data_IF_026502193705
#
_entry.id   IF_026502193705
#
_cell.length_a   1.000
_cell.length_b   1.000
_cell.length_c   1.000
_cell.angle_alpha   90.00
_cell.angle_beta   90.00
_cell.angle_gamma   90.00
#
_symmetry.space_group_name_H-M   'P 1'
#
loop_
_entity.id
_entity.type
_entity.pdbx_description
1 polymer ?
#
# COMPACT_ATOMS: atom_id res chain seq x y z
N UNK A 1 -8.48 18.12 -15.49
CA UNK A 1 -8.48 16.77 -15.42
C UNK A 1 -8.44 16.15 -13.74
N UNK A 2 -9.01 15.39 -12.80
CA UNK A 2 -9.33 15.73 -11.34
C UNK A 2 -7.93 14.33 -10.81
N UNK A 3 -6.97 14.67 -10.05
CA UNK A 3 -6.58 13.40 -9.67
C UNK A 3 -7.18 12.89 -8.91
N UNK A 4 -6.66 12.07 -8.53
CA UNK A 4 -7.01 10.62 -7.29
C UNK A 4 -5.56 10.74 -6.16
N UNK A 5 -6.29 11.38 -5.12
CA UNK A 5 -5.05 11.28 -4.15
C UNK A 5 -5.41 9.70 -3.14
N UNK A 6 -4.44 8.81 -3.82
CA UNK A 6 -4.48 7.33 -2.69
C UNK A 6 -3.17 7.44 -1.98
N UNK A 7 -3.43 7.34 -0.35
CA UNK A 7 -2.61 6.96 0.41
C UNK A 7 -2.12 5.55 1.05
N UNK A 8 -0.79 5.30 1.13
CA UNK A 8 -0.26 3.79 1.49
C UNK A 8 -0.06 4.14 3.24
N UNK A 9 -0.29 3.63 4.23
CA UNK A 9 0.51 3.36 5.11
C UNK A 9 0.67 2.05 6.00
N UNK A 10 2.00 1.90 6.01
CA UNK A 10 2.62 0.48 6.76
C UNK A 10 1.89 1.54 8.31
N UNK A 11 1.00 0.69 8.65
CA UNK A 11 0.67 0.73 10.59
C UNK A 11 1.31 0.11 11.37
N UNK A 12 1.57 -0.92 11.28
CA UNK A 12 2.61 -1.64 12.30
C UNK A 12 1.79 -1.94 13.26
N UNK A 13 0.97 -2.89 12.95
CA UNK A 13 -0.79 -3.12 14.59
C UNK A 13 -1.75 -1.65 14.31
N UNK A 14 -2.60 -1.84 14.21
CA UNK A 14 -3.71 -0.74 14.22
C UNK A 14 -4.30 -0.61 15.37
N UNK A 15 -3.60 0.23 15.63
CA UNK A 15 -4.46 0.41 17.63
C UNK A 15 -5.42 1.54 16.74
N UNK A 16 -6.01 2.21 18.08
CA UNK A 16 -6.94 3.00 18.37
C UNK A 16 -6.31 4.19 17.61
N UNK A 17 -5.25 4.53 18.70
CA UNK A 17 -4.46 6.34 18.29
C UNK A 17 -3.65 6.21 16.95
N UNK A 18 -3.35 5.00 16.43
CA UNK A 18 -3.12 4.99 14.60
C UNK A 18 -4.66 5.02 14.16
N UNK A 19 -5.47 4.33 14.33
CA UNK A 19 -6.92 4.73 13.42
C UNK A 19 -7.01 5.95 13.54
N UNK A 20 -7.63 6.69 15.30
CA UNK A 20 -7.13 7.85 14.79
C UNK A 20 -6.65 8.72 14.04
N UNK A 21 -5.60 8.62 14.05
CA UNK A 21 -4.34 9.34 13.55
C UNK A 21 -4.99 9.31 11.55
N UNK A 22 -5.27 7.96 11.25
CA UNK A 22 -5.53 7.68 9.70
C UNK A 22 -7.08 8.27 9.55
N UNK A 23 -7.78 8.15 10.67
CA UNK A 23 -8.74 8.92 10.11
C UNK A 23 -8.72 10.61 10.06
N UNK A 24 -8.39 10.91 10.92
CA UNK A 24 -8.20 12.61 11.04
C UNK A 24 -7.52 13.09 9.75
N UNK A 25 -6.35 12.08 9.22
CA UNK A 25 -5.96 12.80 8.00
C UNK A 25 -7.02 12.28 7.19
N UNK A 26 -7.94 11.62 6.76
CA UNK A 26 -8.88 10.77 6.19
C UNK A 26 -10.04 11.85 6.09
N UNK A 27 -9.96 12.17 6.62
CA UNK A 27 -11.74 13.12 7.04
C UNK A 27 -10.88 14.52 6.72
N UNK A 28 -9.97 15.47 6.82
CA UNK A 28 -9.92 16.46 6.26
C UNK A 28 -9.00 16.43 5.06
N UNK A 29 -9.26 15.46 4.39
CA UNK A 29 -9.52 15.39 2.55
C UNK A 29 -7.74 15.27 2.04
N UNK A 30 -6.85 15.08 3.18
CA UNK A 30 -5.50 14.64 2.05
C UNK A 30 -5.76 13.83 1.16
N UNK A 31 -6.66 12.42 1.50
CA UNK A 31 -6.57 11.20 0.50
C UNK A 31 -7.87 10.97 0.08
N UNK A 32 -8.11 10.60 -1.10
CA UNK A 32 -9.30 10.16 -1.41
C UNK A 32 -9.66 8.61 -1.28
N UNK A 33 -8.84 7.92 -1.12
CA UNK A 33 -8.27 6.68 -0.90
C UNK A 33 -7.38 6.22 0.11
N UNK A 34 -7.23 5.46 0.76
CA UNK A 34 -6.41 5.37 1.86
C UNK A 34 -6.10 3.58 2.04
N UNK A 35 -4.82 2.85 1.54
CA UNK A 35 -4.70 1.44 2.17
C UNK A 35 -3.81 1.55 3.40
N UNK A 36 -4.00 0.67 4.61
CA UNK A 36 -3.52 0.77 5.49
C UNK A 36 -2.49 -0.88 5.65
N UNK A 37 -1.42 -1.31 5.57
CA UNK A 37 -0.55 -2.48 6.03
C UNK A 37 -0.19 -2.61 7.26
N UNK A 38 -0.35 -3.70 7.97
CA UNK A 38 0.08 -4.40 8.70
C UNK A 38 -0.46 -3.94 9.96
N UNK A 39 -2.48 -4.30 9.52
CA UNK A 39 -3.42 -3.87 10.75
C UNK A 39 -3.35 -4.70 11.92
N UNK A 40 -2.84 -5.92 11.74
CA UNK A 40 -2.87 -7.28 12.27
C UNK A 40 -4.26 -7.54 12.79
N UNK A 41 -4.96 -7.16 12.18
CA UNK A 41 -6.48 -7.04 12.11
C UNK A 41 -7.05 -6.55 13.54
N UNK A 42 -6.35 -5.81 14.44
CA UNK A 42 -6.25 -5.09 15.14
C UNK A 42 -7.89 -4.14 15.25
N UNK A 43 -8.97 -4.44 16.01
CA UNK A 43 -10.09 -4.17 16.16
C UNK A 43 -11.34 -3.92 14.78
N UNK A 44 -10.96 -5.00 14.31
CA UNK A 44 -11.40 -4.68 13.06
C UNK A 44 -12.57 -5.20 12.43
N UNK A 45 -13.60 -5.72 13.65
CA UNK A 45 -14.94 -5.98 14.09
C UNK A 45 -15.86 -4.17 13.81
N UNK A 46 -14.79 -3.32 14.10
CA UNK A 46 -15.21 -1.78 14.53
C UNK A 46 -14.98 -1.33 12.72
N UNK A 47 -14.02 -1.89 12.80
CA UNK A 47 -13.84 -0.64 11.33
C UNK A 47 -13.87 -1.17 10.05
N UNK A 48 -14.66 -2.45 10.09
CA UNK A 48 -15.96 -3.04 9.28
C UNK A 48 -17.15 -2.30 8.92
N UNK A 49 -17.42 -1.36 10.05
CA UNK A 49 -18.78 -1.26 10.16
C UNK A 49 -18.97 0.30 10.17
N UNK A 50 -17.33 0.87 9.76
CA UNK A 50 -16.84 2.78 9.18
C UNK A 50 -17.51 2.84 7.76
N UNK A 51 -18.00 4.08 7.45
CA UNK A 51 -18.60 4.37 6.62
C UNK A 51 -17.53 4.62 5.28
N UNK A 52 -16.66 4.68 5.55
CA UNK A 52 -14.95 4.37 4.55
C UNK A 52 -14.54 3.25 4.56
N UNK A 53 -15.04 1.81 5.33
CA UNK A 53 -14.63 0.85 4.89
C UNK A 53 -15.26 0.29 3.68
N UNK A 54 -14.29 -0.44 2.74
CA UNK A 54 -14.03 -0.78 1.58
C UNK A 54 -14.10 -2.21 1.73
N UNK A 55 -12.79 -3.00 1.75
CA UNK A 55 -12.76 -3.93 2.04
C UNK A 55 -11.28 -4.25 3.03
N UNK A 56 -11.19 -5.75 3.71
CA UNK A 56 -9.74 -6.11 3.98
C UNK A 56 -9.18 -7.47 3.27
N UNK A 57 -7.77 -7.43 3.68
CA UNK A 57 -6.96 -8.75 3.28
C UNK A 57 -7.59 -9.82 4.04
N UNK A 58 -7.26 -10.97 3.53
CA UNK A 58 -8.01 -12.47 3.96
C UNK A 58 -7.10 -13.10 4.99
N UNK A 59 -7.45 -13.43 5.82
CA UNK A 59 -6.46 -13.80 7.36
C UNK A 59 -6.70 -14.64 7.03
N UNK A 60 -5.68 -15.52 6.86
CA UNK A 60 -5.03 -17.19 6.70
C UNK A 60 -4.95 -17.97 7.91
N UNK A 61 -6.04 -19.15 7.56
CA UNK A 61 -6.72 -19.60 8.68
C UNK A 61 -5.75 -20.81 10.04
N UNK A 62 -4.63 -20.87 9.14
CA UNK A 62 -3.22 -20.99 10.09
C UNK A 62 -2.66 -20.68 11.29
N UNK A 63 -3.21 -18.71 10.86
CA UNK A 63 -2.48 -17.82 11.53
C UNK A 63 -3.12 -17.68 12.72
N UNK A 64 -4.62 -18.16 12.74
CA UNK A 64 -5.60 -18.24 14.02
C UNK A 64 -5.20 -18.53 15.25
N UNK A 65 -4.37 -19.86 14.96
CA UNK A 65 -4.54 -20.81 16.03
C UNK A 65 -3.60 -20.73 17.01
N UNK A 66 -2.35 -19.92 16.47
CA UNK A 66 -1.07 -19.88 17.06
C UNK A 66 0.13 -18.83 17.55
N UNK A 67 -1.00 -17.22 17.53
CA UNK A 67 -0.21 -16.08 17.43
C UNK A 67 -0.74 -15.11 17.52
N UNK A 68 -0.38 -13.49 17.50
CA UNK A 68 -0.60 -12.53 17.07
C UNK A 68 -0.78 -12.67 15.38
N UNK A 69 -1.71 -12.13 14.97
CA UNK A 69 -1.63 -11.90 13.51
C UNK A 69 -0.33 -10.73 13.31
N UNK A 70 0.15 -10.68 12.03
CA UNK A 70 1.77 -9.91 11.86
C UNK A 70 1.38 -9.28 10.13
N UNK A 71 0.21 -9.83 9.80
CA UNK A 71 -0.19 -9.07 8.33
C UNK A 71 -1.18 -8.13 8.69
N UNK A 72 -2.35 -8.14 7.83
CA UNK A 72 -3.49 -7.52 7.09
C UNK A 72 -3.27 -5.76 6.74
N UNK A 73 -3.98 -6.07 5.82
CA UNK A 73 -4.27 -4.73 4.98
C UNK A 73 -5.68 -4.40 4.90
N UNK A 74 -5.80 -3.04 4.79
CA UNK A 74 -7.32 -2.67 4.96
C UNK A 74 -7.62 -1.06 3.62
N UNK A 75 -9.03 -1.27 3.00
CA UNK A 75 -8.74 -0.28 1.99
C UNK A 75 -10.17 0.70 2.26
N UNK A 76 -9.71 1.90 2.32
CA UNK A 76 -10.93 2.69 3.14
C UNK A 76 -10.88 3.85 1.51
N UNK A 77 -11.99 4.12 1.49
CA UNK A 77 -12.24 5.07 0.12
C UNK A 77 -13.42 6.06 0.49
N UNK A 78 -13.20 7.47 0.10
CA UNK A 78 -14.47 8.30 0.32
C UNK A 78 -15.66 7.98 -0.38
N UNK A 79 -17.51 8.49 -0.17
CA UNK A 79 -18.41 7.87 -0.42
C UNK A 79 -18.38 8.11 -2.37
N UNK A 80 -17.66 8.98 -2.96
CA UNK A 80 -17.45 9.65 -4.24
C UNK A 80 -16.53 8.30 -5.20
N UNK A 81 -15.55 7.90 -4.07
CA UNK A 81 -14.76 7.06 -4.76
C UNK A 81 -15.27 5.96 -4.43
N UNK A 82 -15.98 5.45 -3.62
CA UNK A 82 -16.72 4.23 -3.19
C UNK A 82 -17.71 3.77 -3.88
N UNK A 83 -18.52 4.88 -4.90
CA UNK A 83 -19.24 4.25 -6.03
C UNK A 83 -18.45 4.20 -7.24
N UNK A 84 -17.00 4.24 -7.96
CA UNK A 84 -16.65 4.16 -9.01
C UNK A 84 -16.07 2.99 -8.94
N UNK A 85 -15.85 2.03 -7.91
CA UNK A 85 -15.26 0.78 -7.43
C UNK A 85 -16.69 0.00 -8.37
N UNK A 86 -15.33 -0.73 -9.52
CA UNK A 86 -16.20 -1.64 -9.96
C UNK A 86 -16.12 -3.16 -9.70
N UNK A 87 -14.61 -3.34 -9.24
CA UNK A 87 -14.35 -4.61 -8.41
C UNK A 87 -13.54 -4.49 -7.40
N UNK A 88 -13.04 -5.58 -6.68
CA UNK A 88 -12.63 -5.62 -5.43
C UNK A 88 -11.59 -6.99 -5.22
N UNK A 89 -10.47 -7.01 -5.04
CA UNK A 89 -9.92 -8.43 -4.99
C UNK A 89 -8.74 -8.08 -3.87
N UNK A 90 -8.72 -9.53 -2.95
CA UNK A 90 -8.10 -8.84 -1.85
C UNK A 90 -6.97 -11.24 -1.75
N UNK A 91 -5.69 -10.97 -1.55
CA UNK A 91 -5.25 -12.17 -0.73
C UNK A 91 -4.78 -11.87 0.96
N UNK A 92 -3.83 -12.50 1.21
CA UNK A 92 -3.22 -12.32 2.56
C UNK A 92 -2.21 -11.11 2.56
N UNK A 93 -1.88 -10.86 1.26
CA UNK A 93 -0.48 -9.87 1.20
C UNK A 93 -0.56 -8.80 0.13
N UNK A 94 -1.98 -8.45 -0.26
CA UNK A 94 -1.85 -7.74 -1.55
C UNK A 94 -3.69 -7.19 -1.77
N UNK A 95 -4.09 -6.57 -2.28
CA UNK A 95 -5.42 -5.86 -2.29
C UNK A 95 -5.79 -5.12 -3.78
N UNK A 96 -6.20 -5.65 -4.69
CA UNK A 96 -6.63 -4.71 -5.81
C UNK A 96 -8.46 -4.17 -5.94
N UNK A 97 -8.56 -3.08 -6.43
CA UNK A 97 -8.98 -1.71 -6.44
C UNK A 97 -9.73 -1.45 -8.01
N UNK A 98 -10.43 -1.87 -8.34
CA UNK A 98 -10.70 -1.50 -9.71
C UNK A 98 -11.58 -0.03 -9.85
N UNK A 99 -11.08 1.40 -10.07
CA UNK A 99 -11.70 2.37 -10.10
C UNK A 99 -11.35 2.98 -11.74
N UNK A 100 -12.59 3.86 -12.15
CA UNK A 100 -12.52 4.51 -13.69
C UNK A 100 -12.15 3.74 -14.35
N UNK A 101 -11.85 2.24 -14.60
CA UNK A 101 -11.03 1.00 -15.11
C UNK A 101 -9.78 1.19 -15.25
N UNK A 102 -9.25 1.52 -14.19
CA UNK A 102 -7.91 1.25 -13.55
C UNK A 102 -7.79 0.24 -11.91
N UNK A 103 -6.77 -0.60 -12.31
CA UNK A 103 -6.37 -1.14 -11.41
C UNK A 103 -5.42 -0.96 -10.78
N UNK A 104 -6.13 -0.49 -8.96
CA UNK A 104 -4.72 0.18 -8.20
C UNK A 104 -4.81 -1.21 -7.14
N UNK A 105 -3.39 -2.35 -6.89
CA UNK A 105 -2.74 -2.47 -6.69
C UNK A 105 -1.93 -2.41 -5.54
N UNK A 106 -2.27 -2.54 -4.43
CA UNK A 106 -1.97 -2.30 -3.23
C UNK A 106 -1.17 -3.42 -2.48
N UNK A 107 0.07 -3.59 -2.11
CA UNK A 107 1.05 -4.39 -1.68
C UNK A 107 1.69 -3.94 -0.07
N UNK A 108 1.76 -5.34 0.81
CA UNK A 108 2.51 -5.31 1.76
C UNK A 108 3.31 -7.05 1.89
N UNK A 109 4.27 -6.93 1.29
CA UNK A 109 5.34 -7.93 1.17
C UNK A 109 6.21 -7.75 2.56
N UNK A 110 6.22 -9.08 3.65
CA UNK A 110 7.28 -8.95 4.88
C UNK A 110 8.51 -9.15 4.20
N UNK A 111 9.07 -8.55 5.41
CA UNK A 111 10.87 -8.98 4.66
C UNK A 111 10.96 -10.43 4.88
N UNK A 112 10.21 -11.28 5.52
CA UNK A 112 11.01 -12.83 5.74
C UNK A 112 10.11 -13.54 4.01
N UNK A 113 9.33 -12.74 3.56
CA UNK A 113 8.47 -13.39 2.22
C UNK A 113 9.95 -14.09 0.91
N UNK A 114 10.05 -15.15 0.71
CA UNK A 114 10.81 -15.54 -0.04
C UNK A 114 10.15 -14.59 -1.79
N UNK A 115 11.20 -14.72 -2.44
CA UNK A 115 10.90 -14.12 -3.74
C UNK A 115 10.26 -14.72 -4.39
N UNK A 116 10.15 -16.12 -4.99
CA UNK A 116 9.59 -16.71 -5.61
C UNK A 116 7.66 -16.65 -4.84
N UNK A 117 7.36 -16.35 -4.12
CA UNK A 117 5.85 -15.78 -3.66
C UNK A 117 5.80 -14.18 -3.92
N UNK A 118 6.95 -13.62 -3.47
CA UNK A 118 6.31 -12.26 -4.40
C UNK A 118 5.83 -12.25 -5.62
N UNK A 119 7.01 -12.66 -6.38
CA UNK A 119 7.03 -12.94 -7.83
C UNK A 119 5.57 -13.75 -8.17
N UNK A 120 4.94 -14.27 -7.97
CA UNK A 120 3.39 -14.96 -8.12
C UNK A 120 2.88 -13.81 -8.12
N UNK A 121 3.31 -12.75 -6.93
CA UNK A 121 1.60 -11.87 -6.65
C UNK A 121 2.10 -10.52 -7.61
N UNK A 122 3.13 -10.01 -7.95
CA UNK A 122 3.46 -9.66 -8.91
C UNK A 122 3.41 -9.65 -10.40
N UNK A 123 4.06 -10.88 -10.96
CA UNK A 123 4.32 -10.52 -12.17
C UNK A 123 3.40 -11.36 -13.22
N UNK A 124 2.18 -11.71 -12.62
CA UNK A 124 1.11 -12.53 -13.50
C UNK A 124 -0.32 -11.69 -13.40
N UNK A 125 0.22 -10.55 -13.22
CA UNK A 125 -1.68 -9.73 -12.74
C UNK A 125 -1.25 -8.48 -13.35
N UNK A 126 -2.58 -8.34 -14.53
CA UNK A 126 -2.15 -6.53 -15.27
C UNK A 126 -3.00 -5.35 -13.63
N UNK A 127 -2.18 -4.58 -13.78
CA UNK A 127 -2.43 -3.28 -13.05
C UNK A 127 -1.79 -2.16 -12.80
N UNK A 128 -2.69 -1.14 -13.24
CA UNK A 128 -2.27 0.36 -13.40
C UNK A 128 -1.65 1.16 -12.83
N UNK A 129 -1.38 0.83 -11.35
CA UNK A 129 -0.76 1.42 -10.54
C UNK A 129 -0.24 0.50 -9.28
N UNK A 130 1.10 0.39 -9.01
CA UNK A 130 1.19 -0.78 -7.64
C UNK A 130 1.80 0.24 -6.68
N UNK A 131 1.77 0.24 -5.57
CA UNK A 131 2.10 0.78 -4.47
C UNK A 131 1.94 -0.33 -3.01
N UNK A 132 3.03 0.33 -1.95
CA UNK A 132 2.85 -0.05 -1.45
C UNK A 132 4.34 -0.96 -0.63
N UNK A 133 4.87 -1.34 1.00
CA UNK A 133 5.91 -1.46 1.32
C UNK A 133 5.72 -3.00 0.90
N UNK A 134 6.83 -2.79 0.08
CA UNK A 134 7.73 -4.01 -0.99
C UNK A 134 8.72 -4.37 -0.26
N UNK A 135 9.43 -4.17 1.68
CA UNK A 135 10.59 -4.14 1.91
C UNK A 135 11.88 -4.00 1.10
N UNK A 136 12.09 -3.31 0.38
CA UNK A 136 13.15 -3.16 -0.47
C UNK A 136 13.45 -1.34 -0.58
N UNK A 137 15.38 -1.81 -1.01
CA UNK A 137 15.45 -0.39 -0.84
C UNK A 137 16.39 0.07 -2.08
N UNK A 138 16.26 0.96 -3.23
CA UNK A 138 16.34 0.89 -4.55
C UNK A 138 17.83 2.01 -4.70
N UNK A 139 18.27 2.48 -3.45
CA UNK A 139 19.40 3.48 -3.68
C UNK A 139 19.11 5.05 -4.06
N UNK A 140 20.71 5.35 -4.39
CA UNK A 140 20.12 6.93 -4.79
C UNK A 140 19.02 7.90 -5.63
N UNK A 141 18.28 6.84 -6.63
CA UNK A 141 17.94 7.22 -7.66
C UNK A 141 16.65 7.32 -7.20
N UNK A 142 16.26 6.76 -5.86
CA UNK A 142 14.94 7.02 -4.58
C UNK A 142 15.11 7.76 -3.98
N UNK A 143 16.72 8.49 -3.62
CA UNK A 143 17.20 9.57 -2.63
C UNK A 143 17.27 8.62 -1.21
N UNK A 144 17.85 7.03 -1.41
CA UNK A 144 18.40 5.91 -0.25
C UNK A 144 19.64 5.48 -0.34
N UNK A 145 20.05 5.52 0.47
CA UNK A 145 21.61 5.01 0.86
C UNK A 145 21.64 3.34 0.86
N UNK A 146 20.38 3.06 0.89
CA UNK A 146 20.12 1.47 1.23
C UNK A 146 19.89 1.07 -0.74
N UNK A 147 20.68 0.05 -1.03
CA UNK A 147 20.18 -0.80 -2.18
C UNK A 147 19.79 -2.70 -2.12
N UNK A 148 18.75 -2.37 -1.57
CA UNK A 148 18.64 -4.09 -0.94
C UNK A 148 17.58 -4.64 -0.85
N UNK A 149 16.94 -5.80 -0.42
CA UNK A 149 17.84 -7.11 -0.89
C UNK A 149 17.96 -7.05 -2.19
N UNK A 150 18.79 -7.43 -3.28
CA UNK A 150 19.22 -7.76 -4.61
C UNK A 150 18.50 -8.20 -5.26
N UNK A 151 17.69 -9.47 -4.96
CA UNK A 151 16.65 -10.10 -5.59
C UNK A 151 15.51 -9.76 -5.45
N UNK A 152 14.97 -8.62 -4.59
CA UNK A 152 13.63 -7.98 -4.63
C UNK A 152 14.42 -6.32 -5.97
N UNK A 153 15.03 -5.88 -5.59
CA UNK A 153 15.36 -4.95 -6.10
C UNK A 153 15.54 -5.52 -7.88
N UNK A 154 16.23 -6.54 -8.46
CA UNK A 154 16.19 -7.20 -9.82
C UNK A 154 14.30 -7.82 -9.95
N UNK A 155 14.15 -7.60 -9.37
CA UNK A 155 12.61 -8.50 -9.59
C UNK A 155 11.45 -7.39 -9.87
N UNK A 156 11.32 -5.90 -9.05
CA UNK A 156 11.38 -5.23 -8.96
C UNK A 156 11.77 -4.05 -10.47
N UNK A 157 12.99 -4.26 -10.87
CA UNK A 157 13.34 -3.24 -12.42
C UNK A 157 12.71 -4.07 -13.24
N UNK A 158 12.83 -5.76 -13.11
CA UNK A 158 12.05 -6.16 -14.34
C UNK A 158 10.45 -6.00 -14.69
N UNK A 159 10.13 -6.10 -13.25
CA UNK A 159 8.39 -5.82 -13.34
C UNK A 159 8.49 -4.50 -14.37
N UNK A 160 8.99 -3.44 -14.02
CA UNK A 160 9.31 -1.56 -15.26
C UNK A 160 9.24 -2.49 -16.41
N UNK A 161 10.67 -2.91 -16.67
CA UNK A 161 10.42 -2.97 -17.78
C UNK A 161 9.41 -4.18 -18.66
N UNK A 162 9.01 -4.87 -18.26
CA UNK A 162 8.01 -5.99 -18.72
C UNK A 162 6.68 -5.45 -18.95
N UNK A 163 6.32 -4.82 -17.61
CA UNK A 163 4.63 -4.44 -17.44
C UNK A 163 4.86 -2.66 -18.36
N UNK A 164 5.73 -2.19 -18.81
CA UNK A 164 5.90 -0.96 -19.18
C UNK A 164 5.61 0.12 -17.79
N UNK A 165 5.69 -0.48 -16.65
CA UNK A 165 5.49 0.64 -15.49
C UNK A 165 6.47 1.54 -15.29
N UNK A 166 6.66 2.52 -14.51
CA UNK A 166 7.61 3.82 -14.08
C UNK A 166 7.90 3.40 -12.85
N UNK A 167 8.54 3.34 -12.39
CA UNK A 167 8.74 3.68 -10.59
C UNK A 167 9.04 5.27 -10.40
N UNK A 168 8.19 5.33 -9.65
CA UNK A 168 7.63 6.47 -9.36
C UNK A 168 8.94 7.44 -8.33
N UNK A 169 9.50 8.19 -8.62
CA UNK A 169 10.53 8.74 -7.75
C UNK A 169 9.59 9.67 -6.70
N UNK A 170 10.04 9.25 -5.14
CA UNK A 170 9.46 10.42 -4.00
C UNK A 170 10.10 11.71 -3.97
N UNK A 171 9.14 12.58 -3.92
CA UNK A 171 9.88 14.05 -3.59
C UNK A 171 10.58 14.46 -2.58
N UNK A 172 10.76 14.01 -1.69
CA UNK A 172 11.55 13.53 -0.72
C UNK A 172 12.57 12.14 -0.66
N UNK A 173 13.59 13.03 -0.35
CA UNK A 173 15.22 11.72 -0.38
C UNK A 173 14.51 11.24 1.44
N UNK A 174 14.25 9.95 1.63
CA UNK A 174 13.69 9.30 2.67
C UNK A 174 14.24 7.77 2.47
N UNK A 175 14.60 7.27 3.70
CA UNK A 175 15.17 5.62 3.38
C UNK A 175 13.15 4.95 4.22
N UNK A 176 13.38 4.71 2.77
CA UNK A 176 11.71 3.86 2.76
C UNK A 176 11.80 2.69 2.67
N UNK A 177 11.55 1.05 2.79
CA UNK A 177 10.86 0.91 2.00
C UNK A 177 9.64 0.51 1.43
N UNK A 178 8.85 1.69 1.18
CA UNK A 178 7.41 1.80 0.92
C UNK A 178 7.79 2.38 -0.68
N UNK A 179 7.01 1.96 -1.77
CA UNK A 179 7.48 2.67 -3.01
C UNK A 179 5.75 2.33 -3.85
N UNK A 180 6.22 3.21 -5.17
CA UNK A 180 5.14 3.30 -5.94
C UNK A 180 5.76 2.88 -7.52
N UNK A 181 4.43 2.74 -8.32
CA UNK A 181 4.70 2.28 -9.49
C UNK A 181 3.68 2.31 -10.38
N UNK A 182 3.70 3.43 -11.70
CA UNK A 182 2.27 3.49 -12.51
C UNK A 182 2.93 3.14 -13.89
N UNK A 183 1.83 2.63 -14.93
CA UNK A 183 1.70 2.45 -16.16
C UNK A 183 2.48 3.72 -16.77
N UNK A 184 2.95 3.85 -17.77
CA UNK A 184 3.79 4.86 -18.47
C UNK A 184 2.66 5.79 -19.30
N UNK A 185 1.96 4.99 -19.33
CA UNK A 185 0.31 6.14 -19.92
C UNK A 185 -0.25 7.04 -18.87
N UNK A 186 0.10 7.20 -17.90
CA UNK A 186 -0.72 7.12 -16.48
C UNK A 186 0.30 8.51 -16.19
N UNK A 187 -0.16 9.31 -15.76
CA UNK A 187 0.53 10.53 -14.89
C UNK A 187 0.47 10.41 -13.37
N UNK A 188 1.55 10.04 -12.52
CA UNK A 188 1.60 10.12 -11.13
C UNK A 188 2.81 10.91 -10.64
N UNK A 189 2.77 11.16 -9.25
CA UNK A 189 3.54 11.76 -8.75
C UNK A 189 3.30 11.04 -7.40
N UNK A 190 4.56 11.01 -6.42
CA UNK A 190 4.41 9.86 -4.94
C UNK A 190 5.32 11.59 -4.03
N UNK A 191 4.30 11.68 -3.01
CA UNK A 191 5.22 13.01 -1.88
C UNK A 191 4.34 11.90 -0.53
N UNK A 192 5.12 12.42 0.21
CA UNK A 192 5.41 11.77 1.55
C UNK A 192 4.32 12.76 2.43
N UNK A 193 3.06 12.40 3.37
CA UNK A 193 2.67 13.46 4.37
C UNK A 193 3.64 13.92 5.26
N UNK A 194 3.99 15.74 4.93
CA UNK A 194 4.16 16.10 5.96
C UNK A 194 3.61 16.89 7.05
N UNK A 195 3.67 15.75 7.84
CA UNK A 195 2.86 15.94 9.30
C UNK A 195 3.46 17.19 10.36
N UNK A 196 3.01 18.11 11.09
CA UNK A 196 3.41 18.68 11.78
C UNK A 196 3.45 17.92 13.76
N UNK A 197 2.80 16.40 13.52
CA UNK A 197 2.80 16.10 14.22
C UNK A 197 3.55 14.42 14.66
N UNK A 198 3.64 13.87 15.43
CA UNK A 198 4.67 12.95 15.52
C UNK A 198 3.62 11.45 14.93
N UNK A 199 4.53 10.87 13.64
CA UNK A 199 3.49 9.97 13.43
C UNK A 199 3.72 8.73 14.09
N UNK A 200 3.13 8.03 14.57
CA UNK A 200 2.43 6.81 15.12
C UNK A 200 2.85 5.30 14.56
N UNK A 201 4.00 5.27 13.50
CA UNK A 201 4.34 4.30 13.21
C UNK A 201 5.72 5.08 12.47
N UNK A 202 7.23 3.37 12.51
CA UNK A 202 7.90 3.56 11.74
C UNK A 202 8.15 3.83 10.17
N UNK A 203 6.49 3.63 9.83
CA UNK A 203 6.71 4.41 8.46
C UNK A 203 6.12 5.46 8.42
N UNK A 204 5.97 6.34 7.49
CA UNK A 204 5.36 7.71 7.14
C UNK A 204 4.45 7.48 6.23
N UNK A 205 3.11 7.93 6.37
CA UNK A 205 2.39 7.69 5.40
C UNK A 205 2.90 8.72 3.74
N UNK A 206 2.56 7.78 2.96
CA UNK A 206 2.66 8.18 1.03
C UNK A 206 1.47 8.67 0.80
#
# INVERSE_FOLDING_TARGET
MSTVKIGFWNCNGLSYFKWKYAMDLFENSVYDMLFLAETWFVGEDNHIQHLYYVFSSVIEASKRSNGRCNNGMMCLAKPYIKNQISSVESTSYTMNVCIFGHNIYAVYFPPSMNINSVSNFVLNRGYSVLLGDINTFFGCRFGQKKHRPSNRVELFEDLVHMHGMVHIRPGLNLETPDHAFCKADLTATWEFYDSSEPVPSDHVLM
#
